data_IF_129107129211
#
_entry.id   IF_129107129211
#
_cell.length_a   1.000
_cell.length_b   1.000
_cell.length_c   1.000
_cell.angle_alpha   90.00
_cell.angle_beta   90.00
_cell.angle_gamma   90.00
#
_symmetry.space_group_name_H-M   'P 1'
#
loop_
_entity.id
_entity.type
_entity.pdbx_description
1 polymer ?
#
# COMPACT_ATOMS: atom_id res chain seq x y z
N UNK A 1 61.06 54.06 -17.89
CA UNK A 1 59.55 55.03 -18.06
C UNK A 1 58.89 53.51 -17.93
N UNK A 2 57.93 53.29 -17.28
CA UNK A 2 56.70 52.13 -17.44
C UNK A 2 57.32 51.01 -17.64
N UNK A 3 57.21 49.62 -16.52
CA UNK A 3 56.36 49.75 -15.94
C UNK A 3 55.51 48.57 -16.34
N UNK A 4 55.81 47.16 -15.95
CA UNK A 4 54.31 46.13 -15.71
C UNK A 4 55.05 45.39 -14.60
N UNK A 5 54.44 45.75 -13.33
CA UNK A 5 53.96 44.70 -12.18
C UNK A 5 53.13 44.58 -12.77
N UNK A 6 53.23 42.62 -12.76
CA UNK A 6 51.59 42.34 -12.58
C UNK A 6 51.33 40.97 -13.43
N UNK A 7 52.53 39.86 -12.38
CA UNK A 7 52.14 38.89 -13.15
C UNK A 7 52.40 37.04 -12.17
N UNK A 8 52.47 37.75 -10.70
CA UNK A 8 52.04 36.77 -9.55
C UNK A 8 50.70 37.14 -8.53
N UNK A 9 49.65 37.67 -9.45
CA UNK A 9 48.22 37.74 -8.56
C UNK A 9 47.66 36.79 -9.76
N UNK A 10 47.63 36.83 -10.82
CA UNK A 10 47.17 36.14 -12.05
C UNK A 10 47.08 34.41 -11.46
N UNK A 11 48.57 33.91 -11.71
CA UNK A 11 48.78 32.71 -10.84
C UNK A 11 47.84 32.10 -9.96
N UNK A 12 48.31 32.81 -8.62
CA UNK A 12 47.32 32.32 -7.38
C UNK A 12 45.68 32.90 -7.52
N UNK A 13 45.24 33.57 -8.59
CA UNK A 13 43.33 33.51 -8.68
C UNK A 13 43.02 32.43 -9.63
N UNK A 14 43.92 31.44 -10.79
CA UNK A 14 43.50 30.17 -11.55
C UNK A 14 43.29 29.12 -10.35
N UNK A 15 44.19 29.13 -9.42
CA UNK A 15 44.49 28.20 -8.78
C UNK A 15 43.49 27.61 -7.92
N UNK A 16 43.26 28.79 -7.08
CA UNK A 16 41.99 29.20 -6.52
C UNK A 16 40.79 28.92 -6.95
N UNK A 17 40.39 29.23 -8.67
CA UNK A 17 39.30 29.10 -9.33
C UNK A 17 38.86 27.23 -9.44
N UNK A 18 40.23 27.14 -9.45
CA UNK A 18 40.11 25.11 -9.62
C UNK A 18 39.92 24.54 -8.89
N UNK A 19 40.28 25.30 -7.59
CA UNK A 19 40.06 24.41 -6.07
C UNK A 19 38.67 24.52 -5.31
N UNK A 20 37.72 25.47 -5.89
CA UNK A 20 36.42 25.01 -5.81
C UNK A 20 35.68 24.60 -7.07
N UNK A 21 35.63 24.36 -7.96
CA UNK A 21 35.29 23.88 -9.38
C UNK A 21 35.17 22.01 -8.53
N UNK A 22 35.83 21.34 -7.96
CA UNK A 22 35.79 20.11 -7.85
C UNK A 22 35.31 19.20 -6.63
N UNK A 23 35.02 20.44 -5.45
CA UNK A 23 34.49 20.05 -4.42
C UNK A 23 32.93 19.92 -4.46
N UNK A 24 32.18 20.52 -5.65
CA UNK A 24 30.71 20.69 -5.88
C UNK A 24 30.23 19.27 -6.70
N UNK A 25 30.84 19.02 -7.17
CA UNK A 25 30.40 17.43 -8.06
C UNK A 25 30.14 16.28 -7.32
N UNK A 26 30.78 16.10 -6.29
CA UNK A 26 30.74 14.84 -5.06
C UNK A 26 29.08 15.22 -4.03
N UNK A 27 29.21 15.90 -3.92
CA UNK A 27 27.80 16.41 -3.14
C UNK A 27 26.19 16.59 -3.51
N UNK A 28 26.67 16.77 -5.19
CA UNK A 28 25.22 16.95 -5.89
C UNK A 28 24.94 15.60 -6.18
N UNK A 29 25.65 14.19 -6.04
CA UNK A 29 25.17 12.36 -6.02
C UNK A 29 23.84 12.49 -4.97
N UNK A 30 24.68 12.66 -3.69
CA UNK A 30 24.18 11.98 -2.74
C UNK A 30 22.54 13.07 -2.34
N UNK A 31 22.87 13.92 -1.88
CA UNK A 31 21.25 14.64 -1.67
C UNK A 31 20.70 14.75 -2.97
N UNK A 32 20.86 14.30 -4.22
CA UNK A 32 20.16 14.31 -5.12
C UNK A 32 19.27 12.25 -5.12
N UNK A 33 20.25 11.65 -4.24
CA UNK A 33 19.95 10.45 -4.53
C UNK A 33 18.42 10.01 -3.24
N UNK A 34 18.86 11.11 -1.69
CA UNK A 34 17.73 10.70 -1.14
C UNK A 34 16.55 11.59 -1.85
N UNK A 35 16.23 12.69 -2.25
CA UNK A 35 15.58 13.59 -2.72
C UNK A 35 14.58 12.15 -4.29
N UNK A 36 15.34 11.78 -4.84
CA UNK A 36 14.81 10.85 -6.21
C UNK A 36 14.41 9.44 -5.16
N UNK A 37 14.50 8.85 -4.53
CA UNK A 37 14.52 7.74 -3.06
C UNK A 37 12.82 8.14 -2.66
N UNK A 38 12.81 9.22 -2.30
CA UNK A 38 11.42 9.88 -1.96
C UNK A 38 10.48 9.94 -3.10
N UNK A 39 10.69 10.88 -4.17
CA UNK A 39 10.02 10.83 -5.17
C UNK A 39 9.90 9.37 -6.20
N UNK A 40 10.52 8.64 -6.07
CA UNK A 40 10.33 6.94 -6.79
C UNK A 40 9.37 6.29 -5.84
N UNK A 41 9.39 6.42 -4.11
CA UNK A 41 8.70 5.86 -3.52
C UNK A 41 7.35 6.16 -3.85
N UNK A 42 6.72 7.66 -3.74
CA UNK A 42 5.28 8.23 -3.94
C UNK A 42 5.19 7.98 -5.71
N UNK A 43 6.23 7.31 -6.39
CA UNK A 43 5.42 7.31 -7.59
C UNK A 43 5.07 5.75 -7.48
N UNK A 44 5.71 4.92 -6.86
CA UNK A 44 5.37 3.35 -7.11
C UNK A 44 4.40 3.44 -5.68
N UNK A 45 3.90 4.15 -4.41
CA UNK A 45 2.57 4.49 -3.95
C UNK A 45 1.15 4.91 -4.89
N UNK A 46 1.68 5.68 -5.51
CA UNK A 46 0.35 6.13 -6.47
C UNK A 46 0.33 4.93 -7.64
N UNK A 47 1.07 4.39 -8.14
CA UNK A 47 0.57 2.97 -9.02
C UNK A 47 0.08 2.00 -8.43
N UNK A 48 0.47 1.37 -6.90
CA UNK A 48 -0.17 0.42 -6.01
C UNK A 48 -1.62 1.20 -5.48
N UNK A 49 -1.78 2.26 -5.73
CA UNK A 49 -3.01 2.81 -4.99
C UNK A 49 -4.05 2.73 -6.63
N UNK A 50 -3.49 3.05 -7.72
CA UNK A 50 -4.42 2.56 -8.79
C UNK A 50 -4.49 1.09 -8.98
N UNK A 51 -3.85 0.44 -8.80
CA UNK A 51 -3.58 -0.82 -9.11
C UNK A 51 -4.94 -1.25 -8.06
N UNK A 52 -5.03 -1.08 -6.87
CA UNK A 52 -5.40 -2.03 -6.19
C UNK A 52 -7.34 -1.40 -6.40
N UNK A 53 -7.29 -0.33 -6.86
CA UNK A 53 -8.72 0.68 -7.11
C UNK A 53 -8.89 -0.05 -8.21
N UNK A 54 -8.35 -0.36 -9.35
CA UNK A 54 -8.66 -1.01 -10.60
C UNK A 54 -9.17 -2.19 -10.47
N UNK A 55 -8.12 -3.24 -9.35
CA UNK A 55 -8.83 -4.24 -9.34
C UNK A 55 -9.96 -4.65 -8.37
N UNK A 56 -10.65 -3.24 -7.79
CA UNK A 56 -11.59 -3.46 -6.92
C UNK A 56 -12.81 -3.06 -7.61
N UNK A 57 -12.50 -2.00 -8.35
CA UNK A 57 -13.79 -2.27 -9.81
C UNK A 57 -13.69 -2.90 -10.70
N UNK A 58 -12.65 -3.90 -11.16
CA UNK A 58 -12.70 -4.89 -12.39
C UNK A 58 -13.67 -6.45 -11.46
N UNK A 59 -13.29 -6.50 -10.31
CA UNK A 59 -13.86 -7.66 -9.41
C UNK A 59 -15.23 -7.24 -9.03
N UNK A 60 -16.22 -5.77 -9.28
CA UNK A 60 -17.19 -5.57 -8.92
C UNK A 60 -17.70 -5.54 -10.36
N UNK A 61 -17.47 -5.74 -11.50
CA UNK A 61 -17.80 -5.82 -12.66
C UNK A 61 -17.50 -7.40 -13.15
N UNK A 62 -17.15 -7.94 -12.53
CA UNK A 62 -16.64 -9.64 -12.20
C UNK A 62 -15.21 -9.87 -13.57
N UNK A 63 -14.58 -9.18 -13.54
CA UNK A 63 -13.57 -9.01 -14.56
C UNK A 63 -12.19 -9.69 -13.77
N UNK A 64 -11.39 -9.84 -14.41
CA UNK A 64 -10.31 -10.58 -14.01
C UNK A 64 -9.48 -9.33 -13.14
N UNK A 65 -9.09 -9.72 -11.90
CA UNK A 65 -7.60 -8.90 -11.33
C UNK A 65 -6.56 -8.92 -11.50
N UNK A 66 -5.72 -7.82 -11.76
CA UNK A 66 -4.18 -8.25 -12.65
C UNK A 66 -3.21 -7.77 -10.97
N UNK A 67 -2.34 -8.42 -10.49
CA UNK A 67 -1.28 -7.75 -9.87
C UNK A 67 0.02 -8.15 -10.65
N UNK A 68 0.83 -6.98 -10.16
CA UNK A 68 2.35 -6.53 -11.11
C UNK A 68 3.07 -6.24 -9.95
N UNK A 69 3.67 -6.76 -8.62
CA UNK A 69 4.26 -5.80 -8.13
C UNK A 69 5.58 -6.02 -8.40
N UNK A 70 6.26 -4.57 -7.94
CA UNK A 70 7.58 -3.66 -8.60
C UNK A 70 8.93 -4.64 -7.58
N UNK A 71 9.77 -5.76 -8.25
CA UNK A 71 10.34 -6.50 -7.46
C UNK A 71 11.64 -5.80 -7.39
N UNK A 72 12.01 -5.12 -7.96
CA UNK A 72 13.66 -3.72 -8.14
C UNK A 72 13.21 -2.84 -8.99
N UNK A 73 14.52 -1.94 -7.92
CA UNK A 73 14.36 -0.63 -8.72
C UNK A 73 15.61 -0.47 -8.62
N UNK A 74 16.04 -0.22 -10.18
CA UNK A 74 17.94 0.06 -10.14
C UNK A 74 18.24 1.68 -10.94
N UNK A 75 18.73 2.38 -10.24
CA UNK A 75 19.07 3.74 -10.69
C UNK A 75 20.09 3.91 -11.09
N UNK A 76 20.23 4.37 -12.34
CA UNK A 76 21.89 4.36 -12.95
C UNK A 76 22.06 5.93 -13.42
N UNK A 77 23.20 6.09 -12.85
CA UNK A 77 23.45 7.87 -13.25
C UNK A 77 24.42 7.96 -14.24
N UNK A 78 24.07 8.63 -15.13
CA UNK A 78 25.60 8.85 -16.13
C UNK A 78 25.82 10.53 -15.78
N UNK A 79 26.97 11.39 -15.70
CA UNK A 79 27.24 12.65 -15.53
C UNK A 79 28.07 12.48 -16.98
N UNK A 80 28.10 13.32 -17.85
CA UNK A 80 29.03 13.33 -18.91
C UNK A 80 29.33 15.23 -19.02
N UNK A 81 30.46 15.19 -18.79
CA UNK A 81 31.25 16.62 -18.94
C UNK A 81 32.22 16.82 -20.00
N UNK A 82 32.00 17.45 -20.89
CA UNK A 82 32.85 17.85 -22.04
C UNK A 82 33.18 18.99 -21.99
N UNK A 83 34.66 19.30 -22.28
CA UNK A 83 35.20 20.59 -22.21
C UNK A 83 36.28 20.60 -23.86
N UNK A 84 35.78 21.29 -25.11
CA UNK A 84 36.35 21.20 -26.00
C UNK A 84 36.89 22.35 -26.62
N UNK A 85 38.43 22.81 -26.29
CA UNK A 85 38.84 23.88 -26.60
C UNK A 85 39.30 23.83 -28.57
N UNK A 86 38.92 24.43 -29.08
CA UNK A 86 39.68 24.11 -30.44
C UNK A 86 40.08 25.65 -30.76
N UNK A 87 41.49 25.41 -31.36
CA UNK A 87 42.19 26.73 -32.35
C UNK A 87 42.41 26.52 -33.80
N UNK A 88 41.68 27.22 -34.61
CA UNK A 88 41.99 27.46 -35.78
C UNK A 88 43.09 28.46 -36.34
N UNK A 89 44.10 28.10 -36.69
CA UNK A 89 45.24 29.38 -36.97
C UNK A 89 44.98 28.74 -38.60
N UNK A 90 44.86 30.39 -39.30
CA UNK A 90 45.00 30.56 -40.61
C UNK A 90 46.74 30.85 -40.98
N UNK A 91 47.19 30.83 -41.68
CA UNK A 91 48.60 30.91 -41.96
C UNK A 91 48.85 31.80 -43.18
N UNK A 92 48.08 32.38 -43.51
CA UNK A 92 47.63 34.21 -44.26
C UNK A 92 48.08 34.72 -43.35
N UNK A 93 49.34 36.10 -43.94
CA UNK A 93 50.06 37.17 -43.42
C UNK A 93 48.56 38.02 -42.74
N UNK A 94 48.53 38.54 -41.66
CA UNK A 94 47.16 39.40 -41.38
C UNK A 94 45.87 38.79 -40.96
N UNK A 95 45.67 37.33 -40.75
CA UNK A 95 44.41 36.64 -40.15
C UNK A 95 44.86 36.16 -38.75
N UNK A 96 43.94 36.83 -37.72
CA UNK A 96 44.78 36.18 -36.04
C UNK A 96 43.87 35.45 -35.94
N UNK A 97 44.53 34.97 -35.04
CA UNK A 97 44.12 33.26 -34.11
C UNK A 97 42.65 33.17 -33.22
N UNK A 98 41.72 32.32 -34.15
CA UNK A 98 40.27 32.26 -33.06
C UNK A 98 39.92 31.32 -32.61
N UNK A 99 40.02 31.03 -31.21
CA UNK A 99 39.83 29.79 -30.73
C UNK A 99 37.96 29.75 -30.15
N UNK A 100 37.92 28.72 -30.38
CA UNK A 100 36.35 28.81 -29.86
C UNK A 100 36.68 27.71 -28.42
N UNK A 101 35.85 28.05 -27.29
CA UNK A 101 35.94 27.17 -26.41
C UNK A 101 34.72 26.83 -25.69
N UNK A 102 34.01 25.58 -25.53
CA UNK A 102 32.60 25.45 -25.75
C UNK A 102 32.77 24.34 -23.96
N UNK A 103 31.61 24.46 -23.28
CA UNK A 103 31.85 23.45 -21.95
C UNK A 103 29.88 22.94 -22.29
N UNK A 104 29.55 21.49 -22.89
CA UNK A 104 28.53 21.03 -22.12
C UNK A 104 28.70 20.10 -21.42
N UNK A 105 27.42 20.23 -20.63
CA UNK A 105 27.30 19.28 -19.25
C UNK A 105 26.28 18.73 -19.41
N UNK A 106 26.40 16.96 -19.94
CA UNK A 106 25.09 16.32 -20.22
C UNK A 106 24.91 15.65 -19.35
N UNK A 107 23.30 15.63 -18.56
CA UNK A 107 22.77 14.48 -16.93
C UNK A 107 21.69 13.73 -17.39
N UNK A 108 22.05 12.51 -17.34
CA UNK A 108 21.36 11.42 -17.84
C UNK A 108 20.56 10.65 -16.63
N UNK A 109 19.09 10.39 -15.87
CA UNK A 109 19.27 9.26 -15.04
C UNK A 109 17.75 8.56 -15.49
N UNK A 110 18.43 7.20 -15.86
CA UNK A 110 17.75 5.92 -16.25
C UNK A 110 17.48 4.78 -15.26
N UNK A 111 16.18 5.01 -14.66
CA UNK A 111 15.89 3.97 -13.55
C UNK A 111 15.50 2.98 -14.62
N UNK A 112 15.70 1.56 -14.64
CA UNK A 112 15.29 0.80 -15.09
C UNK A 112 13.94 -0.06 -13.57
N UNK A 113 13.02 -0.55 -13.99
CA UNK A 113 12.12 -0.80 -13.16
C UNK A 113 11.73 -2.64 -13.63
N UNK A 114 12.06 -3.77 -13.03
CA UNK A 114 11.99 -4.84 -13.12
C UNK A 114 10.31 -5.22 -12.26
N UNK A 115 9.58 -5.35 -13.39
CA UNK A 115 8.17 -5.94 -13.14
C UNK A 115 7.83 -7.82 -13.62
N UNK A 116 7.57 -8.32 -12.00
CA UNK A 116 7.97 -10.03 -12.43
C UNK A 116 6.39 -10.04 -11.97
N UNK A 117 5.50 -10.86 -13.20
CA UNK A 117 4.04 -10.95 -13.00
C UNK A 117 4.12 -11.64 -12.05
N UNK A 118 2.89 -12.14 -11.30
CA UNK A 118 2.78 -12.53 -10.37
C UNK A 118 1.98 -14.14 -11.02
N UNK A 119 2.53 -15.20 -11.16
CA UNK A 119 1.72 -16.19 -11.69
C UNK A 119 1.82 -17.54 -11.29
N UNK A 120 0.96 -18.34 -11.38
CA UNK A 120 1.37 -19.88 -11.09
C UNK A 120 0.64 -20.01 -9.36
N UNK A 121 1.92 -20.38 -8.29
CA UNK A 121 1.82 -20.54 -7.34
C UNK A 121 1.99 -19.50 -6.59
N UNK A 122 2.65 -18.64 -7.03
CA UNK A 122 2.66 -17.14 -6.42
C UNK A 122 1.58 -16.74 -6.43
N UNK A 123 0.70 -16.34 -7.42
CA UNK A 123 -0.24 -16.06 -7.17
C UNK A 123 -1.72 -16.43 -6.59
N UNK A 124 -1.67 -17.92 -6.49
CA UNK A 124 -2.69 -18.85 -5.69
C UNK A 124 -2.43 -18.60 -4.22
N UNK A 125 -0.85 -18.44 -4.01
CA UNK A 125 -0.55 -18.44 -2.47
C UNK A 125 -0.62 -17.34 -1.67
N UNK A 126 -0.84 -16.00 -2.50
CA UNK A 126 -0.18 -14.57 -2.36
C UNK A 126 -1.99 -13.67 -2.23
N UNK A 127 -2.73 -14.71 -3.30
CA UNK A 127 -3.65 -13.55 -3.30
C UNK A 127 -5.41 -14.44 -3.48
N UNK A 128 -4.81 -15.78 -3.97
CA UNK A 128 -6.45 -17.02 -3.61
C UNK A 128 -6.40 -17.42 -2.43
N UNK A 129 -5.21 -17.42 -1.90
CA UNK A 129 -5.57 -18.08 -0.36
C UNK A 129 -5.70 -17.65 0.99
N UNK A 130 -6.74 -17.82 1.96
CA UNK A 130 -6.95 -16.99 2.77
C UNK A 130 -5.93 -16.48 3.45
N UNK A 131 -5.70 -15.74 4.50
CA UNK A 131 -4.83 -14.83 5.13
C UNK A 131 -4.79 -15.55 6.76
N UNK A 132 -3.52 -16.24 6.62
CA UNK A 132 -3.53 -16.70 8.49
C UNK A 132 -3.71 -15.32 9.52
N UNK A 133 -4.81 -15.85 10.31
CA UNK A 133 -5.16 -14.72 11.60
C UNK A 133 -4.17 -14.34 12.17
N UNK A 134 -2.87 -15.48 12.77
CA UNK A 134 -1.24 -14.71 13.18
C UNK A 134 -0.71 -14.37 11.87
N UNK A 135 -1.40 -13.65 10.84
CA UNK A 135 -0.66 -12.51 9.45
C UNK A 135 -1.19 -11.86 10.13
N UNK A 136 -2.30 -11.26 10.17
CA UNK A 136 -3.35 -10.10 10.31
C UNK A 136 -3.58 -9.60 11.63
N UNK A 137 -3.93 -10.51 12.54
CA UNK A 137 -4.19 -10.12 13.90
C UNK A 137 -3.26 -9.24 14.55
N UNK A 138 -2.19 -9.02 14.75
CA UNK A 138 -0.85 -8.22 14.95
C UNK A 138 -0.55 -6.88 14.55
N UNK A 139 -1.33 -6.71 13.35
CA UNK A 139 -1.97 -5.36 13.19
C UNK A 139 -2.66 -4.41 13.83
N UNK A 140 -3.09 -5.12 14.95
CA UNK A 140 -4.23 -4.49 16.17
C UNK A 140 -3.31 -3.79 16.84
N UNK A 141 -1.82 -4.41 17.07
CA UNK A 141 -1.44 -4.08 18.41
C UNK A 141 -0.16 -2.97 17.72
N UNK A 142 -0.18 -2.80 16.16
CA UNK A 142 0.39 -1.71 15.48
C UNK A 142 -0.94 -0.30 15.17
N UNK A 143 -1.49 -0.16 15.76
CA UNK A 143 -2.66 0.83 16.03
C UNK A 143 -3.52 0.59 14.85
N UNK A 144 -4.08 -0.33 14.45
CA UNK A 144 -5.11 -0.71 13.72
C UNK A 144 -6.41 -0.94 14.29
N UNK A 145 -7.46 -0.37 14.06
CA UNK A 145 -8.71 -0.85 15.03
C UNK A 145 -9.15 -1.77 14.93
N UNK A 146 -9.83 -3.06 15.55
CA UNK A 146 -9.69 -4.29 15.32
C UNK A 146 -11.10 -4.22 14.89
N UNK A 147 -11.88 -3.61 14.95
CA UNK A 147 -13.17 -3.64 13.85
C UNK A 147 -13.15 -3.06 12.66
N UNK A 148 -12.04 -2.56 11.96
CA UNK A 148 -11.70 -1.86 10.96
C UNK A 148 -11.24 -3.30 10.21
N UNK A 149 -9.81 -3.93 10.94
CA UNK A 149 -9.15 -4.95 10.36
C UNK A 149 -10.19 -6.25 10.26
N UNK A 150 -11.23 -6.73 11.34
CA UNK A 150 -11.77 -7.62 11.29
C UNK A 150 -13.32 -7.75 10.15
N UNK A 151 -13.83 -6.43 9.75
CA UNK A 151 -14.72 -6.28 9.15
C UNK A 151 -14.23 -6.26 7.16
N UNK A 152 -12.84 -5.92 7.24
CA UNK A 152 -12.16 -6.03 6.16
C UNK A 152 -11.67 -7.75 6.11
N UNK A 153 -10.79 -8.26 6.70
CA UNK A 153 -10.24 -9.69 6.93
C UNK A 153 -11.03 -10.98 6.98
N UNK A 154 -12.15 -10.64 8.38
CA UNK A 154 -13.25 -11.73 8.53
C UNK A 154 -14.19 -12.27 7.96
N UNK A 155 -14.14 -13.62 6.90
CA UNK A 155 -15.23 -13.84 6.62
C UNK A 155 -16.38 -14.36 7.81
N UNK A 156 -16.05 -14.94 8.96
CA UNK A 156 -16.71 -15.12 10.28
C UNK A 156 -15.75 -15.43 10.92
N UNK A 157 -16.41 -15.32 12.39
CA UNK A 157 -15.91 -15.42 13.83
C UNK A 157 -17.05 -16.47 14.40
N UNK A 158 -16.58 -18.21 14.52
CA UNK A 158 -17.73 -19.05 15.61
C UNK A 158 -18.82 -19.23 13.81
N UNK A 159 -19.74 -18.86 14.76
CA UNK A 159 -21.55 -18.61 13.62
C UNK A 159 -21.68 -17.49 13.29
N UNK A 160 -20.76 -16.32 13.67
CA UNK A 160 -21.35 -15.09 13.50
C UNK A 160 -20.47 -14.43 11.90
N UNK A 161 -21.06 -14.43 10.77
CA UNK A 161 -21.17 -13.94 9.37
C UNK A 161 -21.20 -12.65 9.45
N UNK A 162 -20.04 -12.06 8.60
CA UNK A 162 -19.47 -11.22 8.32
C UNK A 162 -20.09 -10.94 6.69
N UNK A 163 -20.21 -9.39 6.29
CA UNK A 163 -21.24 -9.43 4.77
C UNK A 163 -20.36 -9.93 3.62
N UNK A 164 -21.41 -11.00 3.12
CA UNK A 164 -20.51 -11.69 1.66
C UNK A 164 -20.69 -11.59 0.27
N UNK A 165 -20.70 -10.69 0.05
CA UNK A 165 -20.59 -10.08 -1.95
C UNK A 165 -21.44 -10.86 -2.96
N UNK A 166 -20.59 -12.19 -2.99
CA UNK A 166 -21.22 -13.57 -3.61
C UNK A 166 -22.02 -14.36 -2.93
N UNK A 167 -22.35 -14.32 -1.81
CA UNK A 167 -23.20 -15.27 -0.85
C UNK A 167 -24.95 -15.20 -1.32
N UNK A 168 -24.89 -13.84 -2.37
CA UNK A 168 -26.49 -13.88 -2.62
C UNK A 168 -26.75 -12.62 -2.51
N UNK A 169 -28.21 -11.88 -2.77
CA UNK A 169 -28.72 -10.56 -2.96
C UNK A 169 -28.96 -10.30 -1.41
N UNK A 170 -28.68 -10.72 -0.16
CA UNK A 170 -28.90 -10.24 1.32
C UNK A 170 -28.05 -10.40 2.20
N UNK A 171 -27.13 -10.98 1.61
CA UNK A 171 -25.77 -11.39 2.70
C UNK A 171 -24.87 -10.21 3.63
N UNK A 172 -25.53 -9.06 4.06
CA UNK A 172 -25.10 -7.86 4.81
C UNK A 172 -24.50 -8.50 6.11
N UNK A 173 -24.30 -9.83 6.30
CA UNK A 173 -24.04 -10.29 7.73
C UNK A 173 -24.67 -10.62 8.90
N UNK A 174 -24.39 -10.85 10.17
CA UNK A 174 -25.18 -11.16 10.93
C UNK A 174 -25.06 -9.76 12.08
N UNK A 175 -25.93 -9.77 12.95
CA UNK A 175 -25.53 -8.32 14.03
C UNK A 175 -24.97 -9.05 14.48
N UNK A 176 -24.48 -9.47 15.42
CA UNK A 176 -24.00 -10.63 16.15
C UNK A 176 -22.63 -10.11 15.57
N UNK A 177 -22.63 -10.52 14.28
CA UNK A 177 -20.84 -10.15 13.94
C UNK A 177 -20.32 -8.48 14.18
N UNK A 178 -21.25 -7.68 13.85
CA UNK A 178 -21.41 -5.97 14.09
C UNK A 178 -21.32 -5.93 15.46
N UNK A 179 -21.98 -6.01 15.90
CA UNK A 179 -22.02 -6.01 17.89
C UNK A 179 -20.54 -6.67 18.49
N UNK A 180 -20.14 -7.99 17.88
CA UNK A 180 -18.59 -8.44 18.38
C UNK A 180 -17.87 -7.39 17.86
N UNK A 181 -17.49 -6.58 16.37
CA UNK A 181 -16.25 -6.12 16.42
C UNK A 181 -16.27 -4.66 16.84
N UNK A 182 -17.40 -4.30 17.26
CA UNK A 182 -17.61 -2.69 17.61
C UNK A 182 -17.41 -2.95 19.53
N UNK A 183 -17.83 -3.82 20.23
CA UNK A 183 -17.73 -4.40 21.39
C UNK A 183 -15.89 -4.20 21.61
N UNK A 184 -15.29 -5.11 21.08
CA UNK A 184 -13.79 -5.54 20.76
C UNK A 184 -13.12 -4.14 20.29
N UNK A 185 -13.73 -3.14 19.72
CA UNK A 185 -13.04 -1.90 19.48
C UNK A 185 -13.34 -0.93 20.89
N UNK A 186 -14.40 -1.10 21.58
CA UNK A 186 -14.33 -0.51 22.75
C UNK A 186 -13.58 -0.76 23.62
N UNK A 187 -13.07 -1.79 23.83
CA UNK A 187 -12.30 -3.26 24.99
C UNK A 187 -10.93 -2.64 24.28
N UNK A 188 -10.70 -2.48 23.42
CA UNK A 188 -9.17 -2.09 22.76
C UNK A 188 -8.91 -0.57 22.89
N UNK A 189 -9.77 0.07 22.46
CA UNK A 189 -9.79 1.92 23.16
C UNK A 189 -9.58 2.20 24.69
N UNK A 190 -9.99 1.19 25.58
CA UNK A 190 -9.56 1.22 26.72
C UNK A 190 -8.52 0.27 27.57
N UNK A 191 -7.99 0.04 26.26
CA UNK A 191 -6.55 -0.96 26.77
C UNK A 191 -6.90 -2.06 27.41
N UNK A 192 -8.30 -2.81 27.29
CA UNK A 192 -8.78 -3.89 28.18
C UNK A 192 -8.19 -5.11 27.31
N UNK A 193 -8.20 -5.33 25.58
CA UNK A 193 -7.46 -5.86 24.89
C UNK A 193 -6.15 -5.82 24.20
N UNK A 194 -5.72 -7.67 24.37
CA UNK A 194 -4.34 -7.25 24.00
C UNK A 194 -4.41 -8.49 23.20
N UNK A 195 -3.65 -8.08 22.05
CA UNK A 195 -3.15 -9.60 20.87
C UNK A 195 -2.31 -9.94 21.37
N UNK A 196 -1.13 -11.54 21.31
CA UNK A 196 -0.43 -11.87 21.35
C UNK A 196 -0.27 -12.51 20.17
N UNK A 197 1.12 -12.97 20.01
CA UNK A 197 1.84 -13.01 18.92
C UNK A 197 2.71 -14.31 19.13
N UNK A 198 2.86 -15.94 18.96
CA UNK A 198 3.48 -16.70 19.07
C UNK A 198 4.74 -17.73 18.30
N UNK A 199 5.63 -17.45 18.18
CA UNK A 199 6.14 -18.21 16.74
C UNK A 199 6.62 -19.42 17.05
N UNK A 200 5.97 -20.29 16.57
CA UNK A 200 6.60 -21.96 17.05
C UNK A 200 7.59 -22.56 15.76
N UNK A 201 7.88 -23.98 15.90
CA UNK A 201 8.06 -24.48 15.13
C UNK A 201 7.27 -25.40 14.48
N UNK A 202 6.03 -25.62 15.02
CA UNK A 202 4.74 -25.91 14.32
C UNK A 202 3.48 -25.08 13.72
N UNK A 203 4.42 -23.91 13.34
CA UNK A 203 3.74 -22.75 12.81
C UNK A 203 3.53 -21.31 14.09
N UNK A 204 3.16 -20.49 13.43
CA UNK A 204 2.60 -18.85 14.09
C UNK A 204 1.36 -19.04 14.91
N UNK A 205 0.98 -18.87 16.09
CA UNK A 205 -0.33 -18.67 16.65
C UNK A 205 -0.16 -17.50 17.31
N UNK A 206 -1.36 -16.75 17.46
CA UNK A 206 -2.32 -15.66 17.74
C UNK A 206 -3.15 -16.02 18.90
N UNK A 207 -3.15 -15.31 20.16
CA UNK A 207 -4.07 -15.23 20.84
C UNK A 207 -4.66 -13.70 21.05
N UNK A 208 -5.94 -13.71 21.63
CA UNK A 208 -6.37 -12.63 22.13
C UNK A 208 -6.50 -12.50 23.56
N UNK A 209 -6.31 -11.74 24.21
CA UNK A 209 -6.83 -11.64 25.53
C UNK A 209 -7.34 -9.92 25.72
N UNK A 210 -8.55 -10.82 26.81
CA UNK A 210 -9.57 -9.33 27.28
C UNK A 210 -9.35 -9.29 28.73
N UNK A 211 -8.70 -8.35 29.50
CA UNK A 211 -8.53 -7.93 30.54
C UNK A 211 -9.43 -7.35 31.18
N UNK A 212 -10.25 -6.75 31.68
CA UNK A 212 -11.12 -5.73 31.84
C UNK A 212 -10.77 -5.52 33.75
N UNK A 213 -10.14 -6.35 34.24
CA UNK A 213 -9.41 -5.29 35.36
C UNK A 213 -8.08 -4.35 35.13
N UNK A 214 -7.83 -4.00 33.59
CA UNK A 214 -7.39 -2.75 33.54
C UNK A 214 -7.91 -1.25 33.36
N UNK A 215 -9.29 -1.47 33.81
CA UNK A 215 -10.03 -0.21 33.34
C UNK A 215 -11.15 -0.21 34.82
N UNK A 216 -11.40 0.67 35.75
CA UNK A 216 -12.08 0.97 36.72
C UNK A 216 -13.54 1.16 36.06
N UNK A 217 -13.87 0.96 34.58
CA UNK A 217 -14.94 1.69 33.89
C UNK A 217 -15.90 -0.08 34.15
N UNK A 218 -16.96 0.60 34.56
CA UNK A 218 -18.18 -0.91 34.73
C UNK A 218 -18.92 -1.11 33.33
N UNK A 219 -18.79 -0.34 32.06
CA UNK A 219 -19.14 -0.44 30.83
C UNK A 219 -17.97 -1.70 30.57
N UNK A 220 -16.44 -1.32 30.82
CA UNK A 220 -15.67 -2.28 29.77
C UNK A 220 -15.67 -3.99 30.82
N UNK A 221 -16.47 -4.14 31.97
CA UNK A 221 -16.54 -5.21 32.27
C UNK A 221 -17.73 -5.84 31.67
N UNK A 222 -18.77 -4.89 31.33
CA UNK A 222 -19.91 -5.37 30.44
C UNK A 222 -19.03 -5.33 28.74
N UNK A 223 -18.85 -4.67 28.21
CA UNK A 223 -18.57 -5.02 27.30
C UNK A 223 -17.62 -6.01 27.32
N UNK A 224 -16.47 -6.75 27.84
CA UNK A 224 -15.94 -7.98 28.02
C UNK A 224 -16.43 -9.06 28.65
N UNK A 225 -17.59 -9.07 29.17
CA UNK A 225 -18.86 -10.63 29.03
C UNK A 225 -19.73 -10.31 27.64
N UNK A 226 -20.13 -9.09 27.26
CA UNK A 226 -21.15 -9.41 25.95
C UNK A 226 -19.74 -10.06 24.88
N UNK A 227 -18.58 -9.43 24.66
CA UNK A 227 -17.84 -10.36 23.93
C UNK A 227 -17.13 -11.39 24.04
N UNK A 228 -17.34 -11.99 25.43
CA UNK A 228 -16.74 -13.51 26.15
C UNK A 228 -18.05 -14.41 25.80
N UNK A 229 -19.12 -13.95 25.55
CA UNK A 229 -20.36 -14.50 25.31
C UNK A 229 -21.06 -14.77 23.59
N UNK A 230 -20.88 -13.56 23.20
CA UNK A 230 -20.34 -13.70 21.46
C UNK A 230 -19.62 -14.77 21.47
N UNK A 231 -18.74 -14.81 21.48
CA UNK A 231 -17.32 -15.90 21.25
C UNK A 231 -17.70 -17.11 21.62
N UNK A 232 -18.84 -17.82 22.74
CA UNK A 232 -18.44 -18.73 23.04
C UNK A 232 -17.76 -19.05 24.01
N UNK A 233 -16.79 -18.22 24.93
CA UNK A 233 -15.29 -18.32 25.63
C UNK A 233 -16.20 -18.39 26.91
N UNK A 234 -15.81 -19.31 27.66
CA UNK A 234 -16.34 -19.50 28.95
C UNK A 234 -16.05 -18.07 30.17
N UNK A 235 -16.47 -18.19 30.93
CA UNK A 235 -16.36 -16.78 31.55
C UNK A 235 -15.12 -16.71 32.29
N UNK A 236 -14.69 -15.86 32.50
CA UNK A 236 -13.13 -15.62 33.68
C UNK A 236 -12.31 -16.20 32.76
N UNK A 237 -12.33 -16.38 30.99
CA UNK A 237 -11.21 -16.91 30.19
C UNK A 237 -10.33 -15.49 29.73
N UNK A 238 -9.07 -15.16 30.65
CA UNK A 238 -8.12 -13.84 30.28
C UNK A 238 -7.79 -14.50 28.91
N UNK A 239 -7.56 -15.71 28.33
CA UNK A 239 -6.80 -15.46 27.48
C UNK A 239 -7.44 -16.76 26.07
N UNK A 240 -7.40 -16.69 24.85
CA UNK A 240 -7.92 -17.80 24.05
C UNK A 240 -7.42 -17.83 22.45
N UNK A 241 -6.80 -18.45 22.08
CA UNK A 241 -6.18 -18.64 20.73
C UNK A 241 -6.81 -18.37 19.76
N UNK A 242 -6.69 -18.06 18.63
CA UNK A 242 -7.39 -17.40 17.29
C UNK A 242 -6.70 -18.75 16.48
N UNK A 243 -7.80 -19.38 15.88
CA UNK A 243 -7.68 -20.58 14.73
C UNK A 243 -8.04 -20.30 13.60
N UNK A 244 -7.56 -20.45 12.54
CA UNK A 244 -8.14 -20.11 11.36
C UNK A 244 -9.03 -21.79 10.92
N UNK A 245 -10.24 -21.47 10.59
CA UNK A 245 -11.25 -22.52 10.15
C UNK A 245 -12.48 -22.37 11.39
N UNK A 246 -13.57 -23.39 10.98
CA UNK A 246 -14.71 -24.04 12.14
C UNK A 246 -13.82 -24.54 13.20
N UNK A 247 -14.10 -24.24 14.84
CA UNK A 247 -13.35 -25.17 15.72
C UNK A 247 -14.61 -25.38 16.24
N UNK A 248 -14.25 -27.01 16.89
CA UNK A 248 -15.98 -26.96 18.44
C UNK A 248 -15.90 -26.37 19.49
N UNK A 249 -16.64 -25.78 19.62
CA UNK A 249 -17.30 -24.91 20.69
C UNK A 249 -16.24 -25.43 21.90
N UNK A 250 -15.26 -25.82 22.36
CA UNK A 250 -14.91 -26.43 23.83
C UNK A 250 -13.56 -26.26 23.63
N UNK A 251 -12.69 -25.12 24.64
CA UNK A 251 -12.07 -24.79 25.02
C UNK A 251 -11.69 -23.77 24.88
N UNK A 252 -10.23 -23.15 25.14
CA UNK A 252 -9.84 -21.42 24.80
C UNK A 252 -9.34 -21.10 23.51
N UNK A 253 -10.44 -21.42 22.90
CA UNK A 253 -9.95 -21.46 21.13
C UNK A 253 -11.21 -20.56 20.62
N UNK A 254 -11.05 -19.82 19.27
CA UNK A 254 -11.97 -19.09 18.73
C UNK A 254 -11.84 -19.66 17.25
N UNK A 255 -12.29 -20.25 16.41
CA UNK A 255 -12.14 -20.20 15.13
C UNK A 255 -12.51 -19.03 14.63
N UNK A 256 -11.61 -18.69 13.54
CA UNK A 256 -12.24 -17.50 12.59
C UNK A 256 -11.93 -18.12 10.61
N UNK A 257 -12.45 -18.24 9.79
CA UNK A 257 -12.41 -17.88 8.95
C UNK A 257 -12.33 -16.11 7.74
N UNK A 258 -11.20 -16.46 7.63
CA UNK A 258 -10.28 -14.94 6.83
C UNK A 258 -10.77 -15.07 5.55
N UNK A 259 -10.70 -14.04 4.95
CA UNK A 259 -10.96 -13.71 3.72
C UNK A 259 -9.28 -13.94 2.57
N UNK A 260 -9.22 -14.13 1.13
CA UNK A 260 -7.96 -14.03 0.69
C UNK A 260 -8.25 -12.28 0.40
N UNK A 261 -6.87 -11.92 -0.13
CA UNK A 261 -6.91 -10.62 -0.91
C UNK A 261 -7.67 -10.24 -2.45
N UNK A 262 -8.31 -11.66 -3.04
CA UNK A 262 -9.33 -11.50 -3.97
C UNK A 262 -10.66 -11.18 -2.94
N UNK A 263 -11.07 -11.80 -1.99
CA UNK A 263 -12.09 -11.71 -1.27
C UNK A 263 -12.42 -10.50 -0.46
N UNK A 264 -11.03 -9.62 -0.15
CA UNK A 264 -11.48 -8.66 0.80
C UNK A 264 -11.82 -7.25 -0.20
N UNK A 265 -11.16 -7.98 -1.60
CA UNK A 265 -11.18 -6.81 -3.01
C UNK A 265 -12.78 -6.63 -3.23
N UNK A 266 -13.19 -8.15 -3.59
CA UNK A 266 -14.41 -8.31 -4.11
C UNK A 266 -15.85 -7.82 -3.12
N UNK A 267 -15.71 -8.06 -1.91
CA UNK A 267 -16.36 -7.38 -0.82
C UNK A 267 -15.89 -6.07 -0.78
N UNK A 268 -14.85 -5.37 -1.08
CA UNK A 268 -15.17 -3.67 -1.06
C UNK A 268 -15.91 -3.10 -2.11
N UNK A 269 -15.65 -4.37 -3.80
CA UNK A 269 -16.19 -3.73 -4.82
C UNK A 269 -17.77 -3.97 -4.51
N UNK A 270 -18.08 -5.12 -4.33
CA UNK A 270 -19.52 -5.20 -3.74
C UNK A 270 -20.45 -4.01 -3.02
N UNK A 271 -19.77 -3.36 -2.39
CA UNK A 271 -20.53 -2.15 -1.66
C UNK A 271 -20.03 -0.71 -2.28
N UNK A 272 -19.49 -0.88 -3.62
CA UNK A 272 -19.49 0.55 -4.22
C UNK A 272 -20.89 0.85 -5.22
N UNK A 273 -20.68 1.67 -5.33
CA UNK A 273 -21.80 2.78 -6.24
C UNK A 273 -21.65 2.42 -7.46
N UNK A 274 -22.47 1.95 -8.15
CA UNK A 274 -22.12 1.64 -9.68
C UNK A 274 -23.65 2.78 -10.19
N UNK A 275 -23.58 2.60 -11.80
CA UNK A 275 -24.11 3.48 -12.65
C UNK A 275 -25.27 2.56 -12.37
N UNK A 276 -26.95 3.07 -12.23
CA UNK A 276 -27.76 2.33 -12.19
C UNK A 276 -28.11 1.40 -13.83
N UNK A 277 -27.67 1.86 -14.72
CA UNK A 277 -27.95 1.80 -16.43
C UNK A 277 -26.85 0.36 -16.08
N UNK A 278 -25.51 0.68 -15.50
CA UNK A 278 -24.97 -0.67 -15.89
C UNK A 278 -25.54 -2.15 -14.98
N UNK A 279 -26.32 -1.82 -14.03
CA UNK A 279 -27.14 -2.73 -13.59
C UNK A 279 -28.21 -3.25 -13.91
N UNK A 280 -28.84 -2.60 -14.68
CA UNK A 280 -30.53 -2.43 -15.58
C UNK A 280 -30.04 -3.36 -17.05
N UNK A 281 -28.80 -3.21 -17.18
CA UNK A 281 -28.08 -3.92 -18.65
C UNK A 281 -27.18 -5.08 -18.06
N UNK A 282 -27.25 -5.84 -16.71
CA UNK A 282 -26.45 -6.88 -16.34
C UNK A 282 -25.30 -6.84 -16.62
N UNK A 283 -24.58 -5.93 -16.67
CA UNK A 283 -23.07 -5.76 -16.94
C UNK A 283 -22.41 -5.83 -15.22
N UNK A 284 -22.99 -5.49 -14.29
CA UNK A 284 -22.95 -5.74 -12.68
C UNK A 284 -24.26 -6.22 -11.52
N UNK A 285 -24.24 -6.66 -10.41
CA UNK A 285 -25.18 -7.07 -9.80
C UNK A 285 -25.41 -5.32 -8.97
N UNK A 286 -26.87 -5.27 -8.08
CA UNK A 286 -26.89 -4.37 -7.20
C UNK A 286 -26.07 -3.92 -6.38
N UNK A 287 -25.53 -2.71 -5.43
CA UNK A 287 -24.82 -2.59 -4.60
C UNK A 287 -25.14 -3.17 -3.30
N UNK A 288 -24.58 -4.00 -2.74
CA UNK A 288 -24.75 -4.38 -1.52
C UNK A 288 -25.12 -3.51 -0.53
N UNK A 289 -26.38 -3.62 0.46
CA UNK A 289 -26.72 -2.37 1.52
C UNK A 289 -26.73 -3.07 2.63
N UNK A 290 -25.88 -2.48 3.93
CA UNK A 290 -25.42 -1.89 4.89
C UNK A 290 -26.30 -2.68 5.77
N UNK A 291 -26.40 -3.31 6.70
CA UNK A 291 -27.21 -3.61 7.82
C UNK A 291 -27.52 -2.28 8.99
N UNK A 292 -28.34 -1.82 9.08
CA UNK A 292 -28.84 -0.50 9.56
C UNK A 292 -27.91 -0.10 10.57
N UNK A 293 -26.92 -1.51 11.53
CA UNK A 293 -26.11 -0.94 12.26
C UNK A 293 -25.20 -0.49 12.09
N UNK A 294 -24.61 -0.59 10.70
CA UNK A 294 -23.73 -0.02 9.74
C UNK A 294 -24.35 1.20 8.63
N UNK A 295 -23.80 2.27 9.24
CA UNK A 295 -23.92 3.50 8.30
C UNK A 295 -23.18 3.99 7.46
N UNK A 296 -21.95 3.24 6.98
CA UNK A 296 -20.99 3.67 6.15
C UNK A 296 -20.15 2.38 5.53
N UNK A 297 -20.07 2.19 4.08
CA UNK A 297 -19.10 1.32 3.97
C UNK A 297 -17.49 1.52 4.24
N UNK A 298 -16.92 0.27 4.10
CA UNK A 298 -15.47 0.68 4.35
C UNK A 298 -14.54 0.95 4.01
N UNK A 299 -14.75 1.58 2.94
CA UNK A 299 -13.92 2.75 1.77
C UNK A 299 -15.23 2.79 0.57
N UNK A 300 -15.52 4.63 0.94
CA UNK A 300 -16.08 5.12 -0.35
C UNK A 300 -15.42 5.20 -1.31
N UNK A 301 -15.76 4.98 -2.32
CA UNK A 301 -15.43 5.20 -4.20
C UNK A 301 -16.76 5.61 -4.78
N UNK A 302 -16.44 6.89 -5.29
CA UNK A 302 -17.44 7.22 -6.17
C UNK A 302 -17.10 6.98 -7.44
N UNK A 303 -18.60 7.25 -8.16
CA UNK A 303 -18.57 6.96 -9.82
C UNK A 303 -19.37 8.43 -10.31
N UNK A 304 -18.30 8.81 -11.64
CA UNK A 304 -18.63 9.56 -12.37
C UNK A 304 -17.50 10.12 -13.76
N UNK A 305 -18.08 11.08 -14.39
CA UNK A 305 -17.28 11.34 -15.79
C UNK A 305 -15.94 11.65 -15.40
N UNK A 306 -15.50 12.45 -14.53
CA UNK A 306 -14.43 12.97 -13.97
C UNK A 306 -13.69 12.60 -12.53
N UNK A 307 -12.87 12.60 -12.28
CA UNK A 307 -12.42 12.43 -10.82
C UNK A 307 -11.93 14.01 -10.41
N UNK A 308 -11.88 14.66 -8.98
CA UNK A 308 -11.36 15.63 -9.02
C UNK A 308 -9.88 15.37 -9.40
N UNK A 309 -9.13 16.44 -9.25
CA UNK A 309 -7.86 16.59 -9.73
C UNK A 309 -6.75 16.46 -8.35
N UNK A 310 -7.29 16.43 -7.27
CA UNK A 310 -6.69 16.18 -5.97
C UNK A 310 -7.08 14.55 -5.15
N UNK A 311 -7.88 14.13 -6.17
CA UNK A 311 -8.50 12.90 -5.40
C UNK A 311 -7.18 11.98 -4.69
N UNK A 312 -7.43 10.58 -3.86
CA UNK A 312 -6.75 10.04 -3.31
C UNK A 312 -6.09 9.48 -4.00
N UNK A 313 -6.52 8.41 -4.96
CA UNK A 313 -6.75 7.70 -6.32
C UNK A 313 -7.95 7.24 -6.98
N UNK A 314 -7.31 7.63 -7.87
CA UNK A 314 -8.47 7.53 -9.29
C UNK A 314 -7.79 6.69 -10.64
N UNK A 315 -9.41 6.21 -10.89
CA UNK A 315 -8.82 5.04 -12.34
C UNK A 315 -10.10 5.36 -13.05
N UNK A 316 -10.22 5.24 -14.25
CA UNK A 316 -10.88 5.12 -15.69
C UNK A 316 -11.07 3.58 -15.87
N UNK A 317 -12.44 3.69 -16.06
CA UNK A 317 -13.20 1.61 -16.18
C UNK A 317 -13.99 2.06 -17.54
N UNK A 318 -13.85 1.03 -18.30
CA UNK A 318 -14.62 0.91 -19.80
C UNK A 318 -13.41 1.70 -20.56
N UNK A 319 -14.14 1.69 -22.01
CA UNK A 319 -13.49 2.12 -22.64
C UNK A 319 -14.53 3.46 -23.67
N UNK A 320 -13.78 4.24 -24.64
CA UNK A 320 -14.41 5.32 -25.31
C UNK A 320 -15.53 6.50 -24.59
N UNK A 321 -16.33 7.34 -24.65
CA UNK A 321 -16.74 8.31 -24.13
C UNK A 321 -17.85 7.57 -23.05
N UNK A 322 -18.28 6.91 -22.87
CA UNK A 322 -19.11 5.99 -21.86
C UNK A 322 -18.05 5.51 -20.49
N UNK A 323 -16.47 5.60 -21.19
CA UNK A 323 -15.85 5.04 -19.61
C UNK A 323 -16.20 6.18 -18.30
N UNK A 324 -16.27 5.58 -17.09
CA UNK A 324 -16.73 6.22 -16.12
C UNK A 324 -15.48 6.41 -15.21
N UNK A 325 -15.09 7.27 -14.69
CA UNK A 325 -14.06 7.57 -13.39
C UNK A 325 -14.39 7.32 -12.15
N UNK A 326 -13.52 5.98 -11.68
CA UNK A 326 -13.70 5.39 -10.28
C UNK A 326 -13.18 6.82 -9.34
N UNK A 327 -13.20 7.04 -8.01
CA UNK A 327 -11.69 7.48 -6.82
C UNK A 327 -12.48 7.65 -6.30
N UNK A 328 -11.36 7.64 -4.52
CA UNK A 328 -11.26 8.11 -3.23
C UNK A 328 -11.24 9.56 -2.93
N UNK A 329 -12.31 10.06 -2.38
CA UNK A 329 -12.13 11.50 -1.85
C UNK A 329 -10.82 11.31 -1.01
N UNK A 330 -10.09 12.84 -1.33
CA UNK A 330 -8.96 13.18 -0.86
C UNK A 330 -9.10 13.53 0.99
N UNK A 331 -10.64 14.01 1.12
CA UNK A 331 -10.76 14.85 2.33
C UNK A 331 -11.55 13.50 3.08
N UNK A 332 -11.76 12.58 2.75
CA UNK A 332 -12.09 11.20 3.54
C UNK A 332 -11.34 10.16 3.70
N UNK A 333 -11.08 10.74 5.61
CA UNK A 333 -9.78 9.85 6.37
C UNK A 333 -9.96 8.25 6.48
N UNK A 334 -11.33 8.37 6.92
CA UNK A 334 -11.84 6.82 7.15
C UNK A 334 -11.63 5.90 5.89
N UNK A 335 -12.06 6.46 4.50
CA UNK A 335 -12.16 5.49 3.75
C UNK A 335 -10.39 5.48 3.08
N UNK A 336 -9.22 6.65 3.12
CA UNK A 336 -8.31 6.51 2.90
C UNK A 336 -7.14 5.53 3.93
N UNK A 337 -7.41 5.51 4.98
CA UNK A 337 -6.97 4.60 6.06
C UNK A 337 -7.49 3.70 6.06
N UNK A 338 -8.82 3.03 5.80
CA UNK A 338 -8.98 1.45 5.26
C UNK A 338 -8.44 0.95 4.10
N UNK A 339 -8.10 1.70 3.04
CA UNK A 339 -7.45 1.63 2.44
C UNK A 339 -6.00 1.42 2.03
N UNK A 340 -5.75 1.80 3.19
CA UNK A 340 -3.88 1.84 3.46
C UNK A 340 -3.82 0.54 4.09
N UNK A 341 -5.07 0.46 4.89
CA UNK A 341 -4.88 -1.20 5.89
C UNK A 341 -5.30 -2.04 4.59
N UNK A 342 -5.76 -2.07 3.87
CA UNK A 342 -6.17 -2.81 2.59
C UNK A 342 -4.63 -3.53 2.22
N UNK A 343 -3.87 -2.06 1.55
CA UNK A 343 -2.42 -2.61 0.67
C UNK A 343 -1.54 -2.84 1.81
N UNK A 344 -1.70 -2.90 3.03
CA UNK A 344 -1.09 -3.18 4.14
C UNK A 344 -1.36 -4.93 4.22
N UNK A 345 -2.83 -5.13 3.91
CA UNK A 345 -2.50 -6.70 3.86
C UNK A 345 -2.08 -7.50 2.34
N UNK A 346 -1.97 -6.58 1.52
CA UNK A 346 -1.59 -7.34 0.18
C UNK A 346 0.09 -6.86 0.10
N UNK A 347 1.03 -6.29 0.38
CA UNK A 347 1.89 -6.58 1.27
C UNK A 347 2.29 -7.64 2.04
N UNK A 348 1.54 -7.95 2.74
CA UNK A 348 1.70 -8.96 3.99
C UNK A 348 1.77 -10.31 3.14
N UNK A 349 0.68 -10.70 2.19
CA UNK A 349 0.41 -11.99 1.23
C UNK A 349 1.45 -11.77 0.52
N UNK A 350 1.92 -10.75 0.12
CA UNK A 350 3.00 -11.05 -1.17
C UNK A 350 4.63 -11.49 -0.50
N UNK A 351 4.55 -10.64 0.95
CA UNK A 351 5.99 -11.13 1.36
C UNK A 351 6.05 -12.62 2.14
N UNK A 352 4.96 -13.09 2.31
CA UNK A 352 4.91 -14.72 2.59
C UNK A 352 5.70 -15.32 1.70
N UNK A 353 5.85 -14.93 0.52
CA UNK A 353 6.39 -15.77 -0.79
C UNK A 353 8.08 -15.56 -0.81
N UNK A 354 8.38 -16.62 -0.54
CA UNK A 354 9.85 -16.30 -0.24
C UNK A 354 10.73 -16.81 -1.85
N UNK A 355 10.59 -15.76 -2.84
CA UNK A 355 11.17 -14.98 -4.07
C UNK A 355 12.64 -14.64 -3.94
N UNK A 356 13.42 -15.48 -4.40
CA UNK A 356 14.95 -14.92 -4.41
C UNK A 356 14.76 -13.45 -5.55
N UNK A 357 15.15 -12.66 -5.04
CA UNK A 357 15.37 -11.79 -6.23
C UNK A 357 16.33 -12.02 -7.06
N UNK A 358 15.51 -11.79 -8.27
CA UNK A 358 16.37 -11.66 -9.60
C UNK A 358 17.78 -11.10 -9.70
N UNK A 359 19.01 -11.71 -9.90
CA UNK A 359 20.19 -11.18 -9.94
C UNK A 359 20.44 -10.43 -11.07
N UNK A 360 20.43 -9.60 -11.52
CA UNK A 360 20.26 -8.47 -12.43
C UNK A 360 21.89 -8.02 -12.56
N UNK A 361 22.39 -8.38 -13.93
CA UNK A 361 23.82 -7.92 -13.88
C UNK A 361 24.06 -7.00 -14.65
N UNK A 362 24.05 -5.60 -14.32
CA UNK A 362 24.32 -4.76 -15.45
C UNK A 362 26.09 -4.48 -15.71
N UNK A 363 26.34 -4.17 -17.07
CA UNK A 363 27.67 -3.54 -17.37
C UNK A 363 27.75 -2.28 -17.01
N UNK A 364 29.23 -1.99 -16.22
CA UNK A 364 29.48 -0.97 -16.11
C UNK A 364 30.16 -0.05 -16.94
N UNK A 365 29.08 0.87 -17.75
CA UNK A 365 29.84 1.66 -18.69
C UNK A 365 30.76 2.89 -18.43
#
# INVERSE_FOLDING_TARGET
MAGVAGTKHAAWGAVLCMAVTTSGCATLGSQRLEHDQVDYARSLDRAQKRQTLSNIVNLRYADTPSFLPVTQVIAAYSFDGSANASLTGSTIEGSGTAGTAGASIGYSNHPTFTFTPTTGEEFAAGYIRPLAPALVLPLVQSGVPIDLLLRIVAQSIGDLQNSAALSGANNSGSLGFFELIHTLRRLQLKGALTVRFERAESGNRVFLAIDPTRSDDDAVTADAVTARKLLHIADGTREFEIVYGAVPERGAKVGIVTRSVIGILTEIGAQIEVPEADIVAGATTPTVRLLEVETRPTIIVHVGRQAPPDAYASIVYGNGPQAQCYWIDRRDFDSKFAFSVVQNLIALAETSQSSKAPIVTIPAG
#
